data_IF_088497877206
#
_entry.id   IF_088497877206
#
_cell.length_a   1.000
_cell.length_b   1.000
_cell.length_c   1.000
_cell.angle_alpha   90.00
_cell.angle_beta   90.00
_cell.angle_gamma   90.00
#
_symmetry.space_group_name_H-M   'P 1'
#
loop_
_entity.id
_entity.type
_entity.pdbx_description
1 polymer ?
#
# COMPACT_ATOMS: atom_id res chain seq x y z
N UNK A 1 2.60 -12.52 -7.36
CA UNK A 1 0.87 -12.45 -6.73
C UNK A 1 0.48 -13.37 -5.54
N UNK A 2 -0.07 -14.75 -5.86
CA UNK A 2 -0.26 -15.69 -5.21
C UNK A 2 0.83 -17.07 -4.74
N UNK A 3 1.11 -17.53 -4.04
CA UNK A 3 2.11 -18.13 -3.31
C UNK A 3 1.76 -19.71 -4.73
N UNK A 4 2.65 -20.12 -4.61
CA UNK A 4 2.66 -21.90 -5.52
C UNK A 4 1.80 -21.35 -6.91
N UNK A 5 1.78 -20.50 -7.59
CA UNK A 5 0.39 -20.22 -8.37
C UNK A 5 0.86 -19.39 -9.52
N UNK A 6 0.69 -20.03 -11.12
CA UNK A 6 1.32 -19.12 -11.94
C UNK A 6 2.82 -18.77 -12.27
N UNK A 7 2.99 -19.84 -11.82
CA UNK A 7 4.58 -19.32 -11.96
C UNK A 7 5.14 -18.80 -13.65
N UNK A 8 6.02 -18.07 -13.61
CA UNK A 8 6.40 -17.91 -15.04
C UNK A 8 5.10 -16.72 -15.90
N UNK A 9 4.18 -16.78 -15.37
CA UNK A 9 2.97 -15.68 -16.09
C UNK A 9 3.68 -14.16 -15.71
N UNK A 10 4.03 -13.27 -16.80
CA UNK A 10 3.73 -12.15 -16.49
C UNK A 10 2.51 -11.46 -16.33
N UNK A 11 2.53 -10.52 -15.51
CA UNK A 11 1.26 -9.67 -15.68
C UNK A 11 1.25 -8.57 -15.34
N UNK A 12 0.49 -7.21 -15.63
CA UNK A 12 0.55 -5.97 -15.54
C UNK A 12 0.63 -6.10 -13.55
N UNK A 13 1.23 -5.29 -12.75
CA UNK A 13 1.01 -4.83 -11.50
C UNK A 13 1.04 -3.50 -11.33
N UNK A 14 -0.32 -2.59 -11.08
CA UNK A 14 -0.88 -1.49 -10.50
C UNK A 14 -0.30 -0.97 -9.19
N UNK A 15 0.42 -0.06 -8.93
CA UNK A 15 0.51 0.94 -8.21
C UNK A 15 -0.31 1.79 -7.77
N UNK A 16 -0.98 1.46 -6.59
CA UNK A 16 -1.96 2.63 -6.43
C UNK A 16 -1.70 3.49 -4.93
N UNK A 17 -2.23 5.59 -5.40
CA UNK A 17 -2.12 6.13 -4.16
C UNK A 17 -3.56 6.01 -4.05
N UNK A 18 -3.99 5.47 -3.16
CA UNK A 18 -5.67 5.93 -2.25
C UNK A 18 -5.80 7.54 -1.46
N UNK A 19 -6.45 8.44 -2.19
CA UNK A 19 -7.38 9.28 -1.07
C UNK A 19 -8.42 8.95 -0.47
N UNK A 20 -8.50 9.51 0.83
CA UNK A 20 -9.18 9.14 1.87
C UNK A 20 -10.17 10.79 1.82
N UNK A 21 -11.33 10.84 1.24
CA UNK A 21 -11.74 12.16 1.30
C UNK A 21 -13.17 11.85 2.40
N UNK A 22 -14.03 13.23 3.06
CA UNK A 22 -15.02 13.16 3.59
C UNK A 22 -14.63 14.03 4.72
N UNK A 23 -13.72 14.11 5.53
CA UNK A 23 -12.78 14.38 6.91
C UNK A 23 -13.07 15.66 6.75
N UNK A 24 -12.68 16.45 7.49
CA UNK A 24 -11.36 17.18 7.82
C UNK A 24 -10.10 17.57 7.30
N UNK A 25 -9.90 16.10 7.24
CA UNK A 25 -8.55 16.07 6.53
C UNK A 25 -8.26 15.50 5.11
N UNK A 26 -7.14 15.94 4.22
CA UNK A 26 -6.64 15.09 3.18
C UNK A 26 -5.63 13.77 3.56
N UNK A 27 -6.16 12.88 3.20
CA UNK A 27 -5.11 11.43 3.82
C UNK A 27 -5.14 10.63 2.81
N UNK A 28 -3.79 10.27 2.66
CA UNK A 28 -3.55 9.69 1.42
C UNK A 28 -3.36 8.02 2.19
N UNK A 29 -3.26 7.26 1.33
CA UNK A 29 -2.45 5.58 1.87
C UNK A 29 -1.48 5.31 0.75
N UNK A 30 -0.04 5.70 1.25
CA UNK A 30 0.78 5.35 0.49
C UNK A 30 1.00 6.28 -0.95
N UNK A 31 2.35 6.98 -1.52
CA UNK A 31 2.58 7.92 -2.19
C UNK A 31 3.14 7.16 -3.66
N UNK A 32 2.89 5.98 -3.72
CA UNK A 32 3.73 5.34 -5.20
C UNK A 32 5.42 5.60 -5.27
N UNK A 33 5.61 5.23 -6.95
CA UNK A 33 7.10 5.51 -7.43
C UNK A 33 6.61 7.06 -7.94
N UNK A 34 8.03 7.35 -7.34
CA UNK A 34 8.53 9.17 -8.23
C UNK A 34 8.80 8.24 -9.75
N UNK A 35 9.98 7.45 -9.80
CA UNK A 35 10.26 7.09 -11.63
C UNK A 35 10.30 5.56 -11.28
N UNK A 36 9.85 4.94 -12.72
CA UNK A 36 10.34 4.00 -13.08
C UNK A 36 11.34 4.11 -14.25
N UNK A 37 12.43 3.53 -13.56
CA UNK A 37 13.56 3.09 -14.03
C UNK A 37 13.77 2.01 -14.55
N UNK A 38 13.40 1.57 -16.30
CA UNK A 38 13.54 0.08 -16.69
C UNK A 38 14.31 0.30 -17.55
N UNK A 39 15.28 -0.56 -18.30
CA UNK A 39 16.02 -0.64 -19.65
C UNK A 39 15.04 -0.52 -20.59
N UNK A 40 16.07 0.58 -21.46
CA UNK A 40 15.01 0.85 -22.49
C UNK A 40 13.81 -0.26 -23.36
N UNK A 41 14.47 -1.25 -23.71
CA UNK A 41 13.98 -2.71 -24.47
C UNK A 41 12.94 -3.13 -23.52
N UNK A 42 12.89 -2.93 -22.31
CA UNK A 42 11.83 -3.32 -21.28
C UNK A 42 10.78 -2.86 -21.99
N UNK A 43 11.02 -1.33 -21.56
CA UNK A 43 9.61 -0.67 -22.31
C UNK A 43 9.43 -0.47 -23.12
N UNK A 44 9.82 -0.38 -24.27
CA UNK A 44 9.61 -0.57 -25.56
C UNK A 44 8.53 -2.18 -25.84
N UNK A 45 9.29 -3.01 -24.76
CA UNK A 45 8.83 -4.50 -25.41
C UNK A 45 7.17 -4.58 -24.37
N UNK A 46 7.30 -4.03 -22.72
CA UNK A 46 5.92 -4.34 -22.34
C UNK A 46 5.14 -3.08 -22.14
N UNK A 47 6.04 -2.19 -22.20
CA UNK A 47 5.01 -0.96 -21.84
C UNK A 47 4.81 -0.57 -20.61
N UNK A 48 4.54 0.63 -20.03
CA UNK A 48 3.99 0.76 -18.44
C UNK A 48 4.14 2.50 -18.85
N UNK A 49 3.43 3.03 -17.71
CA UNK A 49 2.46 4.21 -17.65
C UNK A 49 2.96 4.24 -15.79
N UNK A 50 3.85 5.60 -16.04
CA UNK A 50 3.65 6.49 -14.57
C UNK A 50 2.98 7.91 -14.82
N UNK A 51 1.36 7.80 -13.74
CA UNK A 51 1.31 8.89 -13.63
C UNK A 51 1.76 10.17 -12.52
N UNK A 52 2.79 11.06 -12.89
CA UNK A 52 3.05 11.60 -11.96
C UNK A 52 2.15 12.20 -10.72
N UNK A 53 3.09 12.15 -9.57
CA UNK A 53 2.33 12.19 -8.23
C UNK A 53 1.68 13.59 -8.23
N UNK A 54 1.68 14.62 -8.19
CA UNK A 54 1.36 16.19 -8.83
C UNK A 54 0.14 16.29 -9.40
N UNK A 55 0.19 15.25 -11.13
CA UNK A 55 -0.40 15.28 -11.41
C UNK A 55 -2.02 14.52 -11.50
N UNK A 56 -1.84 13.45 -10.49
CA UNK A 56 -2.40 12.75 -9.84
C UNK A 56 -3.33 13.36 -9.11
N UNK A 57 -2.83 14.57 -7.85
CA UNK A 57 -3.56 15.11 -6.86
C UNK A 57 -4.40 16.31 -7.53
N UNK A 58 -4.18 16.71 -8.55
CA UNK A 58 -4.15 17.91 -9.03
C UNK A 58 -5.92 17.20 -10.25
N UNK A 59 -6.02 16.23 -10.26
CA UNK A 59 -7.29 15.46 -11.04
C UNK A 59 -7.69 15.34 -9.90
N UNK A 60 -7.98 15.79 -8.82
CA UNK A 60 -8.54 15.90 -7.24
C UNK A 60 -8.88 17.13 -6.56
N UNK A 61 -8.27 18.24 -7.25
CA UNK A 61 -8.20 19.77 -6.77
C UNK A 61 -7.47 19.38 -5.37
N UNK A 62 -5.87 18.73 -5.43
CA UNK A 62 -5.30 18.76 -4.26
C UNK A 62 -3.36 18.82 -4.78
N UNK A 63 -2.63 19.36 -4.13
CA UNK A 63 -1.55 19.29 -4.17
C UNK A 63 -0.84 18.76 -2.94
N UNK A 64 0.49 18.21 -3.34
CA UNK A 64 1.13 17.85 -2.24
C UNK A 64 1.33 18.61 -0.92
N UNK A 65 1.17 19.96 -0.95
CA UNK A 65 1.19 20.73 0.23
C UNK A 65 -0.42 20.53 1.27
N UNK A 66 -1.62 20.37 0.69
CA UNK A 66 -2.66 19.77 1.02
C UNK A 66 -2.76 18.71 1.75
N UNK A 67 -1.68 18.01 1.75
CA UNK A 67 -1.90 16.61 2.17
C UNK A 67 -1.73 16.90 4.00
N UNK A 68 -2.47 16.20 4.47
CA UNK A 68 -2.28 16.48 6.25
C UNK A 68 -1.57 15.15 6.71
N UNK A 69 -1.89 13.76 6.23
CA UNK A 69 -1.19 12.27 7.00
C UNK A 69 -1.30 11.67 5.51
N UNK A 70 -0.43 10.66 5.62
CA UNK A 70 -0.26 9.60 4.98
C UNK A 70 0.06 8.63 6.02
N UNK A 71 -0.57 7.40 5.60
CA UNK A 71 -0.71 6.02 5.96
C UNK A 71 -0.14 5.03 5.01
N UNK A 72 1.51 4.29 5.39
CA UNK A 72 1.42 3.40 5.11
C UNK A 72 1.70 2.40 4.70
N UNK A 73 1.30 1.59 3.88
CA UNK A 73 0.43 0.06 3.89
C UNK A 73 2.22 -0.77 4.53
N UNK A 74 3.37 -0.30 4.10
CA UNK A 74 4.64 -0.42 4.25
C UNK A 74 5.66 0.59 3.69
N UNK A 75 7.19 0.36 3.84
CA UNK A 75 8.03 1.28 3.21
C UNK A 75 8.75 0.44 1.91
N UNK A 76 8.17 -0.21 1.01
CA UNK A 76 8.71 -0.65 -0.32
C UNK A 76 8.92 0.84 -1.05
N UNK A 77 9.80 0.80 -1.83
CA UNK A 77 9.87 2.06 -2.56
C UNK A 77 8.59 2.24 -3.22
N UNK A 78 8.09 1.57 -3.91
CA UNK A 78 6.74 1.58 -4.79
C UNK A 78 5.40 2.03 -4.33
N UNK A 79 6.39 2.55 -3.16
CA UNK A 79 5.26 3.06 -2.22
C UNK A 79 4.82 4.24 -1.30
N UNK A 80 6.01 4.76 -1.06
CA UNK A 80 6.60 5.53 -0.20
C UNK A 80 7.73 7.05 -0.57
N UNK A 81 7.87 6.97 -2.20
CA UNK A 81 8.80 7.83 -2.82
C UNK A 81 8.15 9.30 -3.11
N UNK A 82 6.91 9.43 -3.04
CA UNK A 82 6.61 11.04 -2.85
C UNK A 82 6.68 11.10 -1.35
N UNK A 83 7.05 11.05 -0.51
CA UNK A 83 6.62 11.42 0.66
C UNK A 83 7.18 12.82 1.35
N UNK A 84 8.32 13.28 0.64
CA UNK A 84 9.01 14.24 0.42
C UNK A 84 8.58 15.55 0.45
N UNK A 85 7.70 15.43 -0.60
CA UNK A 85 6.73 15.96 -1.30
C UNK A 85 5.35 16.76 -0.44
N UNK A 86 5.44 16.04 0.61
CA UNK A 86 3.80 16.47 1.45
C UNK A 86 4.42 16.93 2.45
N UNK A 87 5.03 17.82 2.70
CA UNK A 87 5.95 18.93 3.81
C UNK A 87 4.93 19.31 4.81
N UNK A 88 3.70 19.03 4.49
CA UNK A 88 2.56 19.35 6.32
C UNK A 88 2.29 17.90 6.26
N UNK A 89 2.03 16.86 5.62
CA UNK A 89 1.98 15.51 6.56
C UNK A 89 2.54 15.01 6.86
N UNK A 90 1.69 14.05 8.20
CA UNK A 90 2.27 13.50 9.02
C UNK A 90 2.28 12.05 8.92
N UNK A 91 3.15 11.34 8.95
CA UNK A 91 2.99 9.74 8.05
C UNK A 91 3.18 9.20 9.13
N UNK A 92 2.20 8.25 8.77
CA UNK A 92 2.07 6.92 9.73
C UNK A 92 2.89 5.82 9.61
N UNK A 93 3.48 5.09 9.63
CA UNK A 93 4.30 3.79 9.56
C UNK A 93 4.55 2.70 11.16
N UNK A 94 4.03 1.88 11.14
CA UNK A 94 4.31 0.63 11.66
C UNK A 94 5.73 0.61 12.39
N UNK A 95 6.19 0.63 13.54
CA UNK A 95 7.19 0.49 14.49
C UNK A 95 8.21 -0.84 13.65
N UNK A 96 7.59 -2.00 13.80
CA UNK A 96 8.47 -3.01 12.76
C UNK A 96 8.97 -2.66 11.37
N UNK A 97 8.84 -1.72 10.91
CA UNK A 97 8.90 -1.04 9.74
C UNK A 97 9.78 -0.10 9.52
N UNK A 98 9.93 0.66 10.41
CA UNK A 98 10.87 1.38 10.78
C UNK A 98 12.03 0.72 11.04
N UNK A 99 11.98 -0.09 12.19
CA UNK A 99 13.22 -1.29 12.83
C UNK A 99 13.75 -1.53 11.56
N UNK A 100 12.99 -2.34 10.51
CA UNK A 100 13.75 -3.14 9.59
C UNK A 100 14.21 -2.02 8.47
N UNK A 101 13.64 -0.80 8.12
CA UNK A 101 14.18 0.00 6.99
C UNK A 101 15.78 0.89 7.63
N UNK A 102 15.97 0.83 9.04
CA UNK A 102 17.07 0.98 9.36
C UNK A 102 18.07 0.19 8.92
N UNK A 103 17.91 -1.27 8.84
CA UNK A 103 19.06 -2.36 8.58
C UNK A 103 18.11 -3.24 7.92
N UNK A 104 17.80 -3.56 6.42
CA UNK A 104 16.95 -3.97 5.60
C UNK A 104 17.68 -5.59 4.99
N UNK A 105 17.70 -6.52 5.25
CA UNK A 105 17.56 -7.61 4.72
C UNK A 105 18.68 -7.30 3.77
N UNK A 106 19.60 -8.05 3.18
CA UNK A 106 19.69 -8.10 1.52
C UNK A 106 19.08 -8.38 0.60
N UNK A 107 17.93 -9.79 0.74
CA UNK A 107 17.48 -10.06 0.32
C UNK A 107 15.98 -9.02 -0.09
N UNK A 108 16.18 -7.96 0.36
CA UNK A 108 14.60 -7.18 0.31
C UNK A 108 15.73 -5.94 -0.17
N UNK A 109 15.88 -5.81 -1.90
CA UNK A 109 16.58 -4.54 -1.75
C UNK A 109 15.75 -3.24 -2.34
N UNK A 110 14.44 -3.64 -2.03
CA UNK A 110 13.10 -2.28 -2.26
C UNK A 110 13.27 -1.81 -0.77
N UNK A 111 13.78 -1.68 -0.21
CA UNK A 111 13.80 -0.75 1.25
C UNK A 111 15.26 0.25 0.77
N UNK A 112 14.80 1.79 1.15
CA UNK A 112 16.08 2.79 0.68
C UNK A 112 16.25 3.44 2.01
N UNK A 113 17.14 3.53 3.22
CA UNK A 113 17.33 3.65 4.46
C UNK A 113 17.16 5.42 4.70
N UNK A 114 17.24 6.52 3.63
CA UNK A 114 17.23 7.68 3.69
C UNK A 114 15.43 8.07 3.18
N UNK A 115 14.90 7.38 2.60
CA UNK A 115 13.60 7.50 1.66
C UNK A 115 12.24 8.54 3.29
N UNK A 116 12.52 7.89 4.19
CA UNK A 116 12.09 8.98 5.42
C UNK A 116 13.11 10.28 6.10
N UNK A 117 13.79 10.56 5.07
CA UNK A 117 14.57 11.65 5.56
C UNK A 117 13.84 13.10 5.98
N UNK A 118 13.74 14.07 6.52
CA UNK A 118 13.21 15.38 5.91
C UNK A 118 11.52 14.98 6.41
N UNK A 119 10.89 13.84 6.96
CA UNK A 119 9.31 13.63 7.15
C UNK A 119 9.02 13.43 8.34
N UNK A 120 7.82 14.29 9.14
CA UNK A 120 7.38 13.75 10.03
C UNK A 120 7.01 12.86 10.03
N UNK A 121 7.25 11.53 10.96
CA UNK A 121 7.40 10.22 11.12
C UNK A 121 6.47 10.14 12.17
N UNK A 122 5.25 9.48 12.51
CA UNK A 122 4.42 9.25 13.31
C UNK A 122 4.43 7.58 13.66
N UNK A 123 5.38 7.37 14.30
CA UNK A 123 5.55 5.89 14.85
C UNK A 123 4.13 4.94 15.37
N UNK A 124 3.45 3.98 14.56
CA UNK A 124 2.30 3.02 15.12
C UNK A 124 3.04 1.78 15.72
N UNK A 125 2.64 1.23 16.96
CA UNK A 125 2.35 -0.10 17.41
C UNK A 125 1.50 -1.02 17.23
N UNK A 126 1.26 -2.28 16.21
CA UNK A 126 0.01 -2.89 16.16
C UNK A 126 -0.80 -2.39 15.40
N UNK A 127 -2.19 -2.65 15.98
CA UNK A 127 -3.73 -2.15 15.40
C UNK A 127 -3.89 -0.52 16.26
N UNK A 128 -4.03 0.44 15.94
CA UNK A 128 -4.31 2.04 16.16
C UNK A 128 -5.56 2.17 15.06
N UNK A 129 -6.48 3.18 15.96
CA UNK A 129 -7.13 3.96 15.56
C UNK A 129 -6.31 5.61 14.98
N UNK A 130 -6.32 5.83 14.00
CA UNK A 130 -5.35 6.83 12.93
C UNK A 130 -6.39 8.33 12.99
N UNK A 131 -7.30 7.84 12.82
CA UNK A 131 -8.41 9.15 12.59
C UNK A 131 -10.24 8.52 12.49
N UNK A 132 -10.98 9.25 13.10
CA UNK A 132 -12.22 8.46 13.33
C UNK A 132 -12.98 8.17 12.08
N UNK A 133 -13.18 6.94 12.06
CA UNK A 133 -13.73 5.64 11.11
C UNK A 133 -11.98 5.33 10.08
N UNK A 134 -11.26 5.77 10.43
CA UNK A 134 -10.18 5.14 9.58
C UNK A 134 -9.18 4.41 11.10
N UNK A 135 -8.62 2.94 11.00
CA UNK A 135 -8.08 2.29 11.73
C UNK A 135 -7.05 1.66 10.94
N UNK A 136 -5.67 1.44 11.34
CA UNK A 136 -5.04 0.52 11.06
C UNK A 136 -4.73 -0.50 11.55
N UNK A 137 -4.70 -1.93 10.79
CA UNK A 137 -4.67 -3.11 10.97
C UNK A 137 -3.53 -3.98 10.71
N UNK A 138 -2.44 -4.17 12.25
CA UNK A 138 -1.11 -4.87 11.81
C UNK A 138 -1.76 -6.03 10.89
N UNK A 139 -1.05 -6.51 9.83
CA UNK A 139 -1.00 -7.10 9.14
C UNK A 139 0.81 -8.02 8.29
N UNK A 140 1.50 -8.35 9.43
CA UNK A 140 3.16 -8.43 8.36
C UNK A 140 2.48 -9.85 8.18
N UNK A 141 4.59 -10.41 7.50
CA UNK A 141 4.36 -11.45 6.43
C UNK A 141 5.11 -10.76 4.85
N UNK A 142 4.27 -10.11 4.31
CA UNK A 142 4.95 -9.14 3.07
C UNK A 142 6.04 -8.50 3.43
N UNK A 143 6.10 -7.95 4.22
CA UNK A 143 7.41 -6.94 5.16
C UNK A 143 7.06 -6.98 6.83
N UNK A 144 7.76 -7.06 7.66
CA UNK A 144 8.00 -7.65 9.06
C UNK A 144 6.91 -6.08 9.64
N UNK A 145 6.95 -5.11 9.18
CA UNK A 145 5.50 -4.15 9.86
C UNK A 145 4.31 -3.67 8.92
N UNK A 146 4.13 -4.70 7.91
CA UNK A 146 3.05 -4.36 7.18
C UNK A 146 2.10 -4.13 7.72
N UNK A 147 1.05 -2.96 7.26
CA UNK A 147 -0.43 -2.78 7.64
C UNK A 147 -1.56 -2.66 6.66
N UNK A 148 -2.50 -3.13 7.27
CA UNK A 148 -3.97 -2.87 6.40
C UNK A 148 -4.40 -1.33 6.64
N UNK A 149 -5.12 -0.86 6.18
CA UNK A 149 -6.00 0.52 6.36
C UNK A 149 -7.68 0.16 6.42
N UNK A 150 -8.08 0.26 7.12
CA UNK A 150 -9.30 0.08 7.81
C UNK A 150 -10.44 1.36 7.72
N UNK A 151 -11.33 1.52 6.56
CA UNK A 151 -12.26 2.95 6.78
C UNK A 151 -13.35 2.74 6.48
N UNK A 152 -13.84 3.42 7.11
CA UNK A 152 -15.47 3.14 7.09
C UNK A 152 -16.24 3.84 6.51
N UNK A 153 -16.95 3.70 5.52
CA UNK A 153 -17.39 4.69 4.29
C UNK A 153 -19.08 4.21 4.75
N UNK A 154 -19.80 5.63 3.41
CA UNK A 154 -21.06 5.49 3.67
C UNK A 154 -21.70 3.97 2.91
N UNK A 155 -21.13 3.34 2.24
CA UNK A 155 -21.59 1.65 1.82
C UNK A 155 -21.28 0.53 2.99
N UNK A 156 -20.27 0.76 4.10
CA UNK A 156 -20.03 0.13 4.51
C UNK A 156 -18.30 0.02 5.38
N UNK A 157 -17.49 -0.90 5.72
CA UNK A 157 -15.95 -1.13 5.71
C UNK A 157 -15.32 -1.48 4.61
N UNK A 158 -14.39 -0.40 4.46
CA UNK A 158 -13.28 -0.80 3.01
C UNK A 158 -12.16 -1.20 3.50
N UNK A 159 -11.54 -1.98 3.05
CA UNK A 159 -9.47 -2.48 3.56
C UNK A 159 -9.02 -2.44 2.64
N UNK A 160 -8.20 -1.10 2.41
CA UNK A 160 -6.80 -1.70 1.46
C UNK A 160 -5.76 -2.45 2.22
N UNK A 161 -5.51 -3.21 1.76
CA UNK A 161 -4.58 -4.68 2.07
C UNK A 161 -2.81 -3.69 1.98
N UNK A 162 -2.15 -4.28 2.58
CA UNK A 162 -1.04 -4.10 3.31
C UNK A 162 0.33 -4.70 2.76
N UNK A 163 -0.51 -5.51 1.83
CA UNK A 163 0.44 -6.67 1.35
C UNK A 163 0.21 -6.98 -0.16
N UNK A 164 1.55 -7.27 -0.98
CA UNK A 164 1.20 -7.71 -2.51
C UNK A 164 0.34 -8.89 -2.83
N UNK A 165 -1.08 -8.46 -3.28
CA UNK A 165 -2.29 -9.26 -3.46
C UNK A 165 -3.01 -8.88 -5.05
N UNK A 166 -3.50 -9.41 -4.82
CA UNK A 166 -5.26 -9.13 -6.20
C UNK A 166 -5.98 -10.13 -5.86
N UNK A 167 -7.32 -10.00 -6.75
CA UNK A 167 -8.23 -10.39 -5.78
C UNK A 167 -8.71 -11.99 -6.16
N UNK A 168 -7.33 -12.59 -6.57
CA UNK A 168 -7.03 -14.06 -6.78
C UNK A 168 -6.63 -14.54 -5.46
N UNK A 169 -5.83 -13.97 -4.63
CA UNK A 169 -5.58 -13.97 -3.05
C UNK A 169 -6.56 -14.22 -2.31
N UNK A 170 -8.18 -13.73 -2.47
CA UNK A 170 -8.91 -14.39 -1.92
C UNK A 170 -10.42 -14.48 -2.42
N UNK A 171 -10.16 -16.02 -2.91
CA UNK A 171 -11.12 -16.95 -3.38
C UNK A 171 -12.67 -16.83 -2.59
N UNK A 172 -13.36 -16.61 -3.11
CA UNK A 172 -14.58 -16.50 -2.88
C UNK A 172 -15.14 -17.98 -1.95
N UNK A 173 -14.56 -18.93 -2.16
CA UNK A 173 -14.43 -20.15 -1.27
C UNK A 173 -13.09 -20.92 -1.04
N UNK A 174 -13.04 -21.15 0.17
CA UNK A 174 -11.70 -21.73 0.94
C UNK A 174 -11.22 -21.21 0.92
N UNK A 175 -10.28 -21.42 1.49
CA UNK A 175 -8.77 -20.51 2.66
C UNK A 175 -7.74 -19.15 1.93
N UNK A 176 -7.84 -17.89 2.27
CA UNK A 176 -7.11 -17.27 1.00
C UNK A 176 -5.64 -18.11 0.63
N UNK A 177 -5.13 -17.65 -0.27
CA UNK A 177 -4.30 -17.81 -0.73
C UNK A 177 -2.76 -16.64 -0.62
N UNK A 178 -2.10 -17.27 0.19
CA UNK A 178 -0.57 -16.48 0.60
C UNK A 178 -0.48 -15.21 -0.20
N UNK A 179 0.36 -14.15 -0.09
CA UNK A 179 0.92 -13.45 -1.12
C UNK A 179 2.24 -13.82 -1.63
N UNK A 180 2.67 -13.86 -2.88
CA UNK A 180 4.05 -14.61 -3.94
C UNK A 180 5.15 -14.26 -3.29
N UNK A 181 5.13 -13.21 -2.98
CA UNK A 181 6.39 -12.21 -2.62
C UNK A 181 6.05 -12.14 -0.52
N UNK A 182 6.85 -12.04 0.04
CA UNK A 182 7.20 -12.42 1.60
C UNK A 182 8.36 -12.54 1.86
N UNK A 183 8.54 -12.02 2.98
CA UNK A 183 9.27 -12.38 4.12
C UNK A 183 9.58 -13.34 4.50
N UNK A 184 8.32 -13.42 5.33
CA UNK A 184 7.45 -14.68 6.35
C UNK A 184 6.22 -15.29 5.46
N UNK A 185 5.80 -16.28 5.01
CA UNK A 185 5.21 -17.16 4.75
C UNK A 185 3.84 -17.37 5.82
N UNK A 186 4.15 -17.61 6.74
CA UNK A 186 3.02 -18.25 7.74
C UNK A 186 2.58 -16.77 8.33
N UNK A 187 3.30 -15.64 8.40
CA UNK A 187 2.58 -14.32 8.75
C UNK A 187 2.04 -13.85 8.22
N UNK A 188 2.05 -14.03 6.61
CA UNK A 188 1.46 -13.47 5.61
C UNK A 188 -0.26 -14.25 5.30
N UNK A 189 0.48 -15.30 5.49
CA UNK A 189 -0.56 -16.22 5.03
C UNK A 189 -1.52 -15.71 6.42
N UNK A 190 -0.97 -15.49 7.88
CA UNK A 190 -2.43 -15.45 8.97
C UNK A 190 -2.82 -14.20 8.67
N UNK A 191 -2.50 -13.22 8.31
CA UNK A 191 -2.57 -11.79 8.04
C UNK A 191 -3.68 -11.85 6.87
N UNK A 192 -3.65 -12.30 5.90
CA UNK A 192 -4.26 -12.25 4.63
C UNK A 192 -5.50 -12.90 4.76
N UNK A 193 -5.85 -14.10 5.78
CA UNK A 193 -6.76 -14.89 5.93
C UNK A 193 -7.27 -14.31 6.89
N UNK A 194 -6.88 -13.11 8.27
CA UNK A 194 -7.84 -12.36 8.45
C UNK A 194 -8.79 -11.40 7.86
N UNK A 195 -7.81 -10.92 6.70
CA UNK A 195 -8.47 -9.78 6.37
C UNK A 195 -9.51 -10.41 5.76
N UNK A 196 -9.67 -11.23 5.02
CA UNK A 196 -10.41 -11.85 4.04
C UNK A 196 -11.72 -12.31 5.04
N UNK A 197 -11.50 -12.78 6.47
CA UNK A 197 -12.53 -13.08 7.03
C UNK A 197 -13.39 -12.04 8.03
N UNK A 198 -13.11 -10.60 7.71
CA UNK A 198 -13.20 -9.33 8.46
C UNK A 198 -14.58 -9.38 7.21
N UNK A 199 -15.61 -8.79 7.69
CA UNK A 199 -17.16 -8.27 6.81
C UNK A 199 -16.61 -6.72 6.46
N UNK A 200 -16.15 -6.85 4.98
CA UNK A 200 -15.70 -5.53 4.64
C UNK A 200 -15.26 -5.55 2.93
N UNK A 201 -15.33 -4.75 1.86
CA UNK A 201 -15.29 -4.35 1.23
C UNK A 201 -13.36 -4.35 0.94
N UNK A 202 -13.28 -5.14 0.47
CA UNK A 202 -11.44 -5.51 0.34
C UNK A 202 -11.29 -5.03 -0.85
N UNK A 203 -10.54 -4.56 -0.79
CA UNK A 203 -9.20 -3.20 -2.16
C UNK A 203 -8.12 -3.93 -1.75
N UNK A 204 -7.51 -5.05 -2.35
CA UNK A 204 -5.85 -5.82 -2.71
C UNK A 204 -5.22 -4.72 -3.66
N UNK A 205 -4.27 -4.25 -2.61
CA UNK A 205 -3.40 -3.45 -3.42
C UNK A 205 -2.99 -2.91 -4.23
N UNK A 206 -2.53 -3.92 -5.43
CA UNK A 206 -2.26 -4.41 -6.59
C UNK A 206 -3.25 -5.00 -7.61
N UNK A 207 -4.65 -4.81 -7.40
CA UNK A 207 -5.67 -5.77 -8.31
C UNK A 207 -6.10 -4.95 -9.20
N UNK A 208 -5.74 -5.22 -10.64
CA UNK A 208 -6.39 -3.99 -11.62
C UNK A 208 -7.95 -4.03 -11.85
N UNK A 209 -8.27 -4.43 -11.18
CA UNK A 209 -10.17 -3.70 -11.03
C UNK A 209 -10.01 -2.82 -10.11
N UNK A 210 -9.51 -2.36 -9.15
CA UNK A 210 -9.48 -1.26 -8.48
C UNK A 210 -9.10 -0.13 -9.75
N UNK A 211 -8.10 0.14 -10.83
CA UNK A 211 -7.78 1.20 -11.51
C UNK A 211 -9.43 1.86 -12.59
N UNK A 212 -10.41 0.49 -12.62
CA UNK A 212 -11.25 0.97 -13.10
C UNK A 212 -12.63 1.73 -12.35
N UNK A 213 -12.05 2.07 -10.84
CA UNK A 213 -13.02 2.09 -9.93
C UNK A 213 -12.99 4.09 -9.74
N UNK A 214 -13.86 4.79 -9.99
CA UNK A 214 -13.37 6.19 -9.49
C UNK A 214 -13.92 7.02 -8.40
N UNK A 215 -14.59 5.79 -7.48
CA UNK A 215 -14.80 5.84 -6.24
C UNK A 215 -15.34 4.71 -5.29
N UNK A 216 -14.64 4.45 -4.12
CA UNK A 216 -15.08 3.51 -3.25
C UNK A 216 -16.04 4.53 -1.93
N UNK A 217 -17.43 4.16 -2.10
CA UNK A 217 -18.79 4.96 -1.33
C UNK A 217 -18.52 5.20 -0.09
#
# INVERSE_FOLDING_TARGET
MTYLRDYGKRIWIPIYVFIIKGGDKNILVDTGLEQFIVPDDLGERYGFEVLEFEEALNRHDLTPEDIDMIIHTHLHNDHCENDYKCVNAKVYVQKKELEFLRDPHPVDHRYYPDILDDVDVVEVDGGACIEDGIDVIFTPGHSPGGQSVSINTTEGRAIITGFCCNDKNFPKTGPAIAPGVHLDLMEAYDSIQRIKNMDATILPLHDLSIGSMKSIP
#
